data_IF_449322054389
#
_entry.id   IF_449322054389
#
_cell.length_a   1.000
_cell.length_b   1.000
_cell.length_c   1.000
_cell.angle_alpha   90.00
_cell.angle_beta   90.00
_cell.angle_gamma   90.00
#
_symmetry.space_group_name_H-M   'P 1'
#
loop_
_entity.id
_entity.type
_entity.pdbx_description
1 polymer ?
#
# COMPACT_ATOMS: atom_id res chain seq x y z
N UNK A 1 17.66 -2.85 3.42
CA UNK A 1 17.20 -1.30 3.64
C UNK A 1 18.25 -0.41 4.10
N UNK A 2 17.90 0.75 3.46
CA UNK A 2 19.14 2.04 2.71
C UNK A 2 18.42 3.19 3.80
N UNK A 3 18.64 3.25 4.98
CA UNK A 3 18.48 4.20 5.54
C UNK A 3 18.11 6.08 5.03
N UNK A 4 19.43 6.13 4.50
CA UNK A 4 19.58 7.45 3.64
C UNK A 4 18.53 7.36 2.29
N UNK A 5 18.45 6.28 1.99
CA UNK A 5 17.57 6.20 0.67
C UNK A 5 15.78 6.75 1.23
N UNK A 6 15.68 5.59 1.77
CA UNK A 6 14.69 5.57 3.12
C UNK A 6 14.05 7.26 3.35
N UNK A 7 15.09 7.91 4.11
CA UNK A 7 14.96 9.40 4.31
C UNK A 7 15.06 10.52 3.19
N UNK A 8 15.25 10.16 2.12
CA UNK A 8 15.51 11.07 1.15
C UNK A 8 14.09 10.84 -0.06
N UNK A 9 13.38 9.75 0.60
CA UNK A 9 11.65 9.50 -0.35
C UNK A 9 11.03 9.77 0.51
N UNK A 10 10.85 10.22 2.01
CA UNK A 10 9.68 10.60 2.63
C UNK A 10 8.80 11.77 2.12
N UNK A 11 9.12 12.38 1.61
CA UNK A 11 8.32 13.81 0.80
C UNK A 11 7.47 12.84 -0.36
N UNK A 12 7.91 11.78 -1.12
CA UNK A 12 7.82 11.58 -2.11
C UNK A 12 6.27 10.42 -1.82
N UNK A 13 6.66 9.24 -0.71
CA UNK A 13 6.19 8.82 0.04
C UNK A 13 4.75 9.59 0.58
N UNK A 14 4.34 10.63 1.16
CA UNK A 14 3.98 11.43 1.89
C UNK A 14 2.46 12.03 0.53
N UNK A 15 3.56 12.01 -0.51
CA UNK A 15 2.46 12.19 -2.04
C UNK A 15 2.12 11.07 -2.59
N UNK A 16 2.72 10.07 -2.19
CA UNK A 16 2.06 8.95 -3.13
C UNK A 16 0.65 8.34 -2.35
N UNK A 17 0.58 8.48 -0.91
CA UNK A 17 -0.37 8.49 -0.07
C UNK A 17 -2.01 8.91 -0.56
N UNK A 18 -1.48 10.14 -1.26
CA UNK A 18 -3.24 11.37 -1.65
C UNK A 18 -3.01 10.71 -2.85
N UNK A 19 -2.20 11.00 -3.62
CA UNK A 19 -2.05 10.60 -4.98
C UNK A 19 -2.48 8.86 -5.32
N UNK A 20 -2.51 7.72 -4.42
CA UNK A 20 -2.56 6.62 -4.64
C UNK A 20 -4.00 6.40 -4.42
N UNK A 21 -4.72 7.42 -3.65
CA UNK A 21 -6.10 7.11 -2.70
C UNK A 21 -5.79 6.58 -1.60
N UNK A 22 -5.01 5.86 -1.22
CA UNK A 22 -4.81 5.75 0.64
C UNK A 22 -5.55 6.44 1.38
N UNK A 23 -5.16 8.06 1.60
CA UNK A 23 -5.74 8.89 2.48
C UNK A 23 -6.97 9.56 1.98
N UNK A 24 -8.21 9.55 2.83
CA UNK A 24 -9.33 9.89 2.60
C UNK A 24 -9.75 11.50 3.60
N UNK A 25 -10.16 12.29 3.54
CA UNK A 25 -10.63 13.41 4.45
C UNK A 25 -12.10 13.20 5.50
N UNK A 26 -11.78 12.81 6.74
CA UNK A 26 -13.04 13.16 7.12
C UNK A 26 -13.08 14.03 8.09
N UNK A 27 -14.28 14.64 8.35
CA UNK A 27 -14.53 15.82 9.23
C UNK A 27 -13.14 16.94 8.97
N UNK A 28 -12.62 17.16 7.48
CA UNK A 28 -11.37 17.89 7.77
C UNK A 28 -10.48 17.54 7.85
N UNK A 29 -10.27 16.14 8.18
CA UNK A 29 -8.74 15.79 8.77
C UNK A 29 -8.55 14.60 8.09
N UNK A 30 -6.93 14.75 7.56
CA UNK A 30 -6.85 13.88 6.55
C UNK A 30 -6.21 12.59 7.22
N UNK A 31 -7.09 11.04 6.94
CA UNK A 31 -7.33 9.69 7.52
C UNK A 31 -6.44 9.03 6.88
N UNK A 32 -6.00 7.97 7.42
CA UNK A 32 -5.65 6.49 6.64
C UNK A 32 -6.23 5.30 7.54
N UNK A 33 -6.50 4.22 6.89
CA UNK A 33 -6.95 3.25 7.68
C UNK A 33 -5.82 2.17 7.77
N UNK A 34 -5.66 2.03 9.63
CA UNK A 34 -4.82 1.49 10.36
C UNK A 34 -4.57 -0.01 9.41
N UNK A 35 -5.49 -0.45 8.71
CA UNK A 35 -5.52 -1.73 7.88
C UNK A 35 -4.48 -1.83 6.92
N UNK A 36 -3.69 -0.51 5.95
CA UNK A 36 -2.54 -0.48 5.14
C UNK A 36 -1.62 -0.38 5.54
N UNK A 37 -1.28 -0.27 7.07
CA UNK A 37 0.14 -0.34 8.08
C UNK A 37 0.50 -1.69 7.98
N UNK A 38 -0.65 -2.23 8.48
CA UNK A 38 -0.66 -4.21 8.66
C UNK A 38 -0.38 -4.75 7.30
N UNK A 39 -0.71 -4.18 6.11
CA UNK A 39 -0.69 -5.12 5.09
C UNK A 39 0.63 -4.42 4.67
N UNK A 40 1.31 -3.49 4.41
CA UNK A 40 2.96 -2.89 4.25
C UNK A 40 3.71 -4.00 5.06
N UNK A 41 3.66 -4.40 6.24
CA UNK A 41 4.36 -5.07 7.30
C UNK A 41 3.95 -6.52 6.53
N UNK A 42 3.07 -7.30 6.27
CA UNK A 42 2.43 -8.34 5.32
C UNK A 42 3.48 -8.35 3.62
N UNK A 43 3.24 -7.36 3.33
CA UNK A 43 4.37 -7.12 1.58
C UNK A 43 5.77 -7.57 2.30
N UNK A 44 6.29 -6.80 3.70
CA UNK A 44 7.88 -7.03 3.32
C UNK A 44 8.02 -8.35 4.03
N UNK A 45 7.07 -9.34 4.41
CA UNK A 45 6.97 -10.76 5.02
C UNK A 45 6.95 -11.12 4.18
N UNK A 46 6.24 -11.06 2.61
CA UNK A 46 5.89 -12.03 1.53
C UNK A 46 7.13 -11.34 0.48
N UNK A 47 7.97 -10.69 0.49
CA UNK A 47 8.93 -10.41 -0.14
C UNK A 47 10.42 -10.71 0.42
N UNK A 48 10.01 -11.22 1.90
CA UNK A 48 11.09 -12.13 2.50
C UNK A 48 10.78 -13.76 2.41
N UNK A 49 10.17 -13.83 2.40
CA UNK A 49 9.50 -15.35 2.54
C UNK A 49 9.55 -16.08 1.74
N UNK A 50 9.31 -15.01 0.15
CA UNK A 50 9.01 -15.56 -0.94
C UNK A 50 9.76 -14.89 -1.94
N UNK A 51 9.57 -14.04 -3.32
CA UNK A 51 9.83 -12.85 -4.09
C UNK A 51 9.21 -12.19 -4.10
N UNK A 52 10.11 -11.33 -4.74
CA UNK A 52 9.60 -9.80 -5.19
C UNK A 52 8.63 -9.79 -6.24
N UNK A 53 8.42 -10.66 -7.15
CA UNK A 53 7.27 -10.92 -8.50
C UNK A 53 6.33 -12.13 -7.78
N UNK A 54 6.41 -12.86 -6.44
CA UNK A 54 4.87 -13.29 -6.17
C UNK A 54 4.65 -12.32 -5.00
N UNK A 55 4.94 -11.14 -4.33
CA UNK A 55 4.90 -10.52 -3.68
C UNK A 55 4.05 -9.45 -4.65
N UNK A 56 4.50 -8.81 -5.30
CA UNK A 56 3.87 -7.70 -6.48
C UNK A 56 2.51 -8.59 -7.09
N UNK A 57 2.50 -9.96 -7.82
CA UNK A 57 1.37 -10.34 -7.82
C UNK A 57 0.42 -10.35 -6.91
N UNK A 58 0.87 -11.03 -5.74
CA UNK A 58 0.00 -11.15 -4.63
C UNK A 58 -1.08 -9.78 -3.80
N UNK A 59 0.04 -8.83 -4.40
CA UNK A 59 -0.84 -7.14 -3.88
C UNK A 59 -1.45 -6.71 -5.21
N UNK A 60 -1.13 -7.74 -6.60
CA UNK A 60 -1.66 -7.02 -7.62
C UNK A 60 -3.33 -6.94 -7.62
N UNK A 61 -4.07 -7.87 -6.51
CA UNK A 61 -5.47 -8.11 -5.85
C UNK A 61 -5.47 -7.49 -5.08
N UNK A 62 -7.24 -6.95 -5.08
CA UNK A 62 -7.80 -6.50 -3.15
C UNK A 62 -7.85 -8.29 -2.68
N UNK A 63 -7.88 -8.75 -3.31
CA UNK A 63 -8.34 -10.16 -2.82
C UNK A 63 -9.72 -10.24 -1.49
N UNK A 64 -9.25 -10.89 -0.60
CA UNK A 64 -10.13 -11.03 1.27
C UNK A 64 -10.04 -9.59 1.81
N UNK A 65 -8.86 -8.76 1.43
CA UNK A 65 -8.10 -7.86 2.10
C UNK A 65 -9.01 -6.21 2.74
N UNK A 66 -9.40 -5.99 3.42
CA UNK A 66 -10.21 -4.91 3.72
C UNK A 66 -9.51 -3.59 3.04
N UNK A 67 -8.22 -3.56 3.37
CA UNK A 67 -7.28 -2.75 2.52
C UNK A 67 -6.96 -2.89 1.26
N UNK A 68 -6.83 -1.97 0.03
CA UNK A 68 -7.23 -2.19 -0.84
C UNK A 68 -5.12 -2.30 -0.95
N UNK A 69 -5.07 -3.19 -1.46
CA UNK A 69 -3.60 -4.19 -1.93
C UNK A 69 -2.92 -3.38 -3.08
N UNK A 70 -3.74 -3.44 -4.17
CA UNK A 70 -3.48 -2.44 -5.32
C UNK A 70 -2.88 -1.00 -5.31
N UNK A 71 -3.56 -0.43 -4.37
CA UNK A 71 -3.39 0.77 -4.21
C UNK A 71 -1.93 1.39 -3.47
N UNK A 72 -1.85 0.13 -2.47
CA UNK A 72 -0.32 -0.31 -1.90
C UNK A 72 0.41 -0.36 -2.73
N UNK A 73 0.49 -1.54 -3.61
CA UNK A 73 1.57 -1.44 -4.61
C UNK A 73 1.42 -0.50 -5.68
N UNK A 74 0.77 0.67 -5.85
CA UNK A 74 0.83 1.80 -7.10
C UNK A 74 2.04 2.76 -5.79
N UNK A 75 1.41 2.86 -4.92
CA UNK A 75 2.32 3.59 -4.10
C UNK A 75 3.97 3.64 -3.66
N UNK A 76 3.65 2.32 -3.76
CA UNK A 76 5.42 1.89 -3.38
C UNK A 76 6.15 2.05 -4.98
N UNK A 77 5.12 1.41 -5.92
CA UNK A 77 6.18 2.00 -7.26
C UNK A 77 5.77 3.41 -7.90
N UNK A 78 5.51 4.65 -7.27
CA UNK A 78 5.64 5.88 -7.36
C UNK A 78 6.25 6.26 -6.53
N UNK A 79 6.44 5.89 -5.60
CA UNK A 79 7.59 6.64 -4.80
C UNK A 79 9.35 6.07 -5.34
N UNK A 80 9.61 4.94 -6.19
CA UNK A 80 10.66 4.52 -7.10
C UNK A 80 10.81 4.80 -8.42
N UNK A 81 9.28 5.31 -8.57
CA UNK A 81 9.57 6.07 -10.16
C UNK A 81 9.68 7.46 -10.08
N UNK A 82 9.40 8.18 -8.75
CA UNK A 82 9.44 9.25 -8.32
C UNK A 82 8.15 10.00 -9.21
N UNK A 83 7.46 9.64 -8.86
CA UNK A 83 5.81 10.39 -9.43
C UNK A 83 4.76 9.73 -10.49
N UNK A 84 5.26 8.45 -10.85
CA UNK A 84 4.68 7.54 -12.18
C UNK A 84 3.75 6.70 -11.78
N UNK A 85 2.56 6.67 -12.22
CA UNK A 85 1.66 6.10 -11.62
C UNK A 85 1.05 5.30 -12.88
N UNK A 86 1.36 3.55 -13.01
CA UNK A 86 1.05 1.99 -13.39
C UNK A 86 -0.05 1.63 -12.62
N UNK A 87 -0.70 0.81 -13.38
CA UNK A 87 -1.56 0.32 -13.19
C UNK A 87 -0.87 -1.91 -12.52
N UNK A 88 -1.69 -2.19 -11.73
CA UNK A 88 -0.73 -3.16 -11.45
C UNK A 88 0.07 -4.50 -12.46
N UNK A 89 -0.89 -4.47 -13.54
CA UNK A 89 -0.27 -5.18 -14.57
C UNK A 89 0.81 -4.74 -15.12
N UNK A 90 0.81 -3.61 -15.36
CA UNK A 90 2.45 -2.52 -15.95
C UNK A 90 3.28 -2.49 -14.81
N UNK A 91 2.94 -2.55 -13.88
CA UNK A 91 4.51 -2.46 -12.84
C UNK A 91 4.70 -4.05 -12.79
N UNK A 92 3.87 -5.10 -13.08
CA UNK A 92 4.50 -6.27 -12.90
C UNK A 92 5.66 -6.21 -14.11
N UNK A 93 4.78 -6.04 -15.26
CA UNK A 93 5.86 -6.38 -16.52
C UNK A 93 6.85 -5.41 -16.28
N UNK A 94 7.08 -4.12 -15.82
CA UNK A 94 8.09 -3.41 -15.80
C UNK A 94 9.10 -3.92 -14.55
N UNK A 95 8.45 -4.72 -13.35
CA UNK A 95 9.35 -5.62 -12.28
C UNK A 95 10.18 -6.80 -13.59
N UNK A 96 9.54 -6.99 -14.39
CA UNK A 96 9.81 -8.62 -15.09
C UNK A 96 11.18 -7.75 -16.13
N UNK A 97 11.25 -6.65 -16.09
CA UNK A 97 12.34 -6.14 -17.05
C UNK A 97 13.23 -5.81 -16.55
N UNK A 98 13.54 -5.68 -14.41
CA UNK A 98 14.66 -5.35 -13.67
C UNK A 98 15.54 -6.31 -13.03
N UNK A 99 16.99 -5.96 -12.64
CA UNK A 99 17.55 -6.41 -12.03
C UNK A 99 16.66 -6.88 -10.52
N UNK A 100 16.30 -8.26 -10.18
CA UNK A 100 15.43 -8.93 -9.32
C UNK A 100 15.68 -8.62 -7.56
N UNK A 101 17.29 -8.47 -7.68
CA UNK A 101 18.38 -7.65 -6.39
C UNK A 101 17.62 -6.41 -5.94
N UNK A 102 18.04 -5.27 -7.03
CA UNK A 102 18.02 -4.07 -6.81
C UNK A 102 16.64 -3.69 -7.18
N UNK A 103 15.34 -3.75 -7.79
CA UNK A 103 14.35 -4.16 -7.70
C UNK A 103 13.63 -4.64 -6.23
N UNK A 104 13.77 -5.33 -5.83
CA UNK A 104 13.51 -5.95 -4.30
C UNK A 104 14.16 -5.33 -3.17
N UNK A 105 14.97 -4.57 -3.40
CA UNK A 105 15.47 -3.69 -2.16
C UNK A 105 14.72 -2.43 -2.30
N UNK A 106 14.68 -1.37 -3.55
CA UNK A 106 14.06 -0.63 -4.04
C UNK A 106 12.54 -0.22 -3.26
N UNK A 107 11.46 -1.70 -3.71
CA UNK A 107 10.56 -2.11 -2.77
C UNK A 107 10.28 -1.88 -1.30
N UNK A 108 11.31 -2.83 -0.95
CA UNK A 108 11.72 -2.61 0.49
C UNK A 108 11.68 -1.43 1.19
N UNK A 109 12.44 -0.60 0.61
CA UNK A 109 12.79 1.18 0.64
C UNK A 109 10.98 1.88 0.99
N UNK A 110 10.84 1.55 -0.34
CA UNK A 110 9.48 2.04 -0.59
C UNK A 110 8.60 1.80 0.55
N UNK A 111 8.19 0.78 0.86
CA UNK A 111 7.54 -0.11 1.70
C UNK A 111 7.62 1.32 2.60
N UNK A 112 8.96 0.42 3.60
CA UNK A 112 9.22 1.85 4.57
C UNK A 112 8.91 2.79 4.45
N UNK A 113 9.36 3.74 3.47
CA UNK A 113 8.89 5.21 3.74
C UNK A 113 7.48 5.24 3.86
N UNK A 114 6.92 4.64 2.97
CA UNK A 114 5.24 4.80 2.70
C UNK A 114 4.58 4.45 4.41
N UNK A 115 5.15 3.51 4.50
CA UNK A 115 4.82 3.05 6.29
C UNK A 115 4.71 4.32 7.42
N UNK A 116 6.23 5.03 7.62
CA UNK A 116 6.34 5.93 8.06
C UNK A 116 5.69 7.32 7.67
N UNK A 117 5.84 7.49 6.15
CA UNK A 117 4.54 8.54 6.33
C UNK A 117 3.22 8.45 6.16
N UNK A 118 2.56 7.41 6.79
CA UNK A 118 1.51 7.28 7.19
C UNK A 118 1.54 7.49 8.75
N UNK A 119 2.68 7.79 9.22
CA UNK A 119 2.43 8.53 10.62
C UNK A 119 2.25 10.21 10.42
N UNK A 120 2.18 10.64 9.41
CA UNK A 120 1.36 12.03 9.43
C UNK A 120 -0.19 12.44 9.36
N UNK A 121 -0.64 10.93 8.88
CA UNK A 121 -1.97 10.92 9.00
C UNK A 121 -2.90 10.53 10.49
N UNK A 122 -3.79 10.98 10.69
CA UNK A 122 -4.91 10.26 11.67
C UNK A 122 -4.92 8.96 10.86
N UNK A 123 -4.84 8.22 12.28
CA UNK A 123 -5.11 6.68 11.34
C UNK A 123 -6.80 6.33 12.24
N UNK A 124 -7.66 5.70 11.47
CA UNK A 124 -8.47 4.84 11.67
C UNK A 124 -8.47 3.65 11.92
N UNK A 125 -9.66 3.58 13.07
CA UNK A 125 -9.17 2.02 13.53
C UNK A 125 -9.99 1.01 11.61
N UNK A 126 -9.61 0.13 12.04
CA UNK A 126 -10.15 -0.91 11.15
C UNK A 126 -11.73 -1.47 11.17
N UNK A 127 -12.06 -0.47 9.70
CA UNK A 127 -13.74 -1.23 9.28
C UNK A 127 -13.90 -2.44 9.47
N UNK A 128 -14.87 -2.90 10.82
CA UNK A 128 -14.90 -3.91 10.79
C UNK A 128 -16.20 -4.36 10.02
N UNK A 129 -15.85 -5.40 8.93
CA UNK A 129 -16.50 -5.61 7.96
C UNK A 129 -18.00 -6.62 8.68
N UNK A 130 -18.83 -6.10 9.47
CA UNK A 130 -20.11 -6.50 10.11
C UNK A 130 -20.94 -5.55 9.66
N UNK A 131 -21.70 -5.26 8.63
CA UNK A 131 -23.24 -4.20 8.57
C UNK A 131 -23.47 -4.88 7.26
N UNK A 132 -23.87 -6.12 6.89
CA UNK A 132 -24.45 -6.76 5.76
C UNK A 132 -25.56 -7.44 6.73
N UNK A 133 -26.53 -7.47 6.80
CA UNK A 133 -27.75 -7.75 7.20
C UNK A 133 -28.16 -7.71 8.74
N UNK A 134 -28.91 -6.86 8.96
CA UNK A 134 -29.77 -6.83 9.98
C UNK A 134 -31.26 -5.82 9.55
N UNK A 135 -31.88 -6.19 8.48
CA UNK A 135 -33.31 -5.25 8.73
C UNK A 135 -34.36 -5.95 7.66
N UNK A 136 -34.66 -6.85 7.89
CA UNK A 136 -36.02 -7.98 7.81
C UNK A 136 -36.64 -7.94 9.19
N UNK A 137 -36.88 -7.46 9.94
CA UNK A 137 -38.44 -7.83 10.53
C UNK A 137 -39.36 -6.85 10.38
N UNK A 138 -40.03 -7.57 9.72
CA UNK A 138 -42.01 -7.85 10.23
C UNK A 138 -43.03 -7.48 9.15
N UNK A 139 -44.06 -8.35 9.34
CA UNK A 139 -44.32 -9.39 10.32
C UNK A 139 -45.27 -10.09 9.81
N UNK A 140 -45.42 -11.41 10.14
CA UNK A 140 -46.97 -12.44 9.98
C UNK A 140 -47.16 -12.84 11.73
#
# INVERSE_FOLDING_TARGET
>A
MNKRVVDSWLNIAYNAINECGISEIQNGVRCVQRTYRSQISNFGAAVTMGSIKSAVAFFSQQGKAVADRPKLLRAMYFIISNGEILTPDEIFKWLCSQDQSEVREKFINASVALKLAMNFYKLLPEKNSNNAEKGDGESE
#
